data_IF_505909359882
#
_entry.id   IF_505909359882
#
_cell.length_a   1.000
_cell.length_b   1.000
_cell.length_c   1.000
_cell.angle_alpha   90.00
_cell.angle_beta   90.00
_cell.angle_gamma   90.00
#
_symmetry.space_group_name_H-M   'P 1'
#
loop_
_entity.id
_entity.type
_entity.pdbx_description
1 polymer ?
#
# COMPACT_ATOMS: atom_id res chain seq x y z
N UNK A 1 62.53 -47.02 22.58
CA UNK A 1 62.13 -45.78 23.46
C UNK A 1 62.10 -44.85 23.03
N UNK A 2 61.34 -43.64 23.14
CA UNK A 2 61.01 -42.40 23.16
C UNK A 2 62.87 -41.57 23.47
N UNK A 3 63.25 -40.68 22.69
CA UNK A 3 62.70 -39.46 22.24
C UNK A 3 63.62 -38.70 20.79
N UNK A 4 62.36 -38.89 20.23
CA UNK A 4 62.78 -37.61 19.21
C UNK A 4 62.80 -35.85 19.85
N UNK A 5 63.18 -34.67 19.13
CA UNK A 5 63.60 -34.21 17.54
C UNK A 5 64.29 -33.37 17.73
N UNK A 6 64.82 -32.80 17.16
CA UNK A 6 65.95 -31.71 16.01
C UNK A 6 65.66 -29.99 16.56
N UNK A 7 66.84 -29.04 16.29
CA UNK A 7 66.51 -27.89 16.84
C UNK A 7 66.37 -27.40 14.86
N UNK A 8 65.46 -26.26 15.08
CA UNK A 8 66.03 -24.96 14.61
C UNK A 8 66.18 -24.06 12.90
N UNK A 9 65.05 -23.25 12.64
CA UNK A 9 64.56 -22.40 11.50
C UNK A 9 64.01 -22.54 10.43
N UNK A 10 63.07 -21.63 9.75
CA UNK A 10 63.08 -20.33 10.69
C UNK A 10 61.61 -19.61 9.55
N UNK A 11 60.73 -18.56 10.45
CA UNK A 11 59.87 -17.96 9.91
C UNK A 11 59.30 -17.63 8.95
N UNK A 12 58.39 -18.21 8.61
CA UNK A 12 57.26 -17.86 6.99
C UNK A 12 56.35 -17.44 7.40
N UNK A 13 56.29 -15.69 6.87
CA UNK A 13 54.84 -14.93 7.21
C UNK A 13 53.83 -15.60 6.79
N UNK A 14 53.16 -15.20 7.55
CA UNK A 14 51.65 -15.39 7.52
C UNK A 14 50.82 -14.12 7.15
N UNK A 15 50.04 -14.19 5.92
CA UNK A 15 49.70 -12.88 5.41
C UNK A 15 48.56 -13.17 6.36
N UNK A 16 48.08 -11.95 7.55
CA UNK A 16 46.68 -11.94 8.31
C UNK A 16 45.60 -11.46 7.22
N UNK A 17 44.73 -12.50 7.24
CA UNK A 17 43.08 -12.07 6.56
C UNK A 17 42.94 -10.68 7.32
N UNK A 18 42.96 -9.82 6.78
CA UNK A 18 42.17 -8.75 6.88
C UNK A 18 40.71 -8.74 6.42
N UNK A 19 39.95 -8.88 7.84
CA UNK A 19 38.54 -8.93 7.22
C UNK A 19 38.11 -7.42 7.16
N UNK A 20 37.41 -6.99 6.36
CA UNK A 20 37.25 -6.19 5.95
C UNK A 20 35.98 -5.51 7.08
N UNK A 21 36.55 -4.54 7.89
CA UNK A 21 35.51 -3.99 8.94
C UNK A 21 34.25 -3.37 8.11
N UNK A 22 32.97 -4.08 7.71
CA UNK A 22 32.23 -3.34 6.98
C UNK A 22 31.86 -2.01 8.51
N UNK A 23 32.43 -0.94 8.11
CA UNK A 23 32.28 -0.07 8.61
C UNK A 23 30.74 0.93 8.14
N UNK A 24 29.98 0.36 9.56
CA UNK A 24 28.09 1.39 9.29
C UNK A 24 28.62 2.23 10.01
N UNK A 25 28.75 3.33 8.63
CA UNK A 25 28.22 4.72 8.57
C UNK A 25 27.41 5.01 9.38
N UNK A 26 26.64 4.54 10.72
CA UNK A 26 25.18 5.39 10.98
C UNK A 26 25.75 6.83 10.39
N UNK A 27 25.25 7.34 9.55
CA UNK A 27 25.42 8.88 9.41
C UNK A 27 24.78 9.33 10.52
N UNK A 28 25.61 10.20 10.96
CA UNK A 28 25.55 11.04 12.41
C UNK A 28 24.55 12.17 11.71
N UNK A 29 23.20 12.06 11.90
CA UNK A 29 22.42 13.32 11.55
C UNK A 29 22.90 13.83 12.60
N UNK A 30 23.96 15.16 11.74
CA UNK A 30 24.16 16.87 12.63
C UNK A 30 22.82 17.01 13.15
N UNK A 31 22.97 17.21 14.41
CA UNK A 31 21.83 17.58 14.85
C UNK A 31 21.33 18.98 14.91
N UNK A 32 20.31 18.91 14.35
CA UNK A 32 19.96 20.23 13.39
C UNK A 32 19.25 21.34 14.62
N UNK A 33 19.45 21.75 15.95
CA UNK A 33 19.07 22.47 17.46
C UNK A 33 20.76 22.21 18.03
N UNK A 34 21.06 23.36 18.61
CA UNK A 34 21.96 22.88 19.90
C UNK A 34 20.64 22.79 21.05
N UNK A 35 20.34 21.24 21.56
CA UNK A 35 19.40 21.16 22.80
C UNK A 35 20.07 21.81 23.95
N UNK A 36 21.07 22.48 24.42
CA UNK A 36 21.74 23.26 25.47
C UNK A 36 20.91 24.70 25.74
N UNK A 37 20.08 24.84 24.66
CA UNK A 37 19.45 26.32 24.72
C UNK A 37 17.85 26.36 24.95
N UNK A 38 17.65 25.16 25.14
CA UNK A 38 15.84 24.69 24.94
C UNK A 38 15.64 25.27 26.59
N UNK A 39 14.41 25.97 25.96
CA UNK A 39 13.98 26.18 27.58
C UNK A 39 13.15 25.23 28.51
N UNK A 40 13.48 25.54 29.80
CA UNK A 40 12.96 24.42 30.74
C UNK A 40 11.84 25.02 31.39
N UNK A 41 11.45 23.72 32.25
CA UNK A 41 10.49 24.88 33.46
C UNK A 41 11.30 25.00 34.41
N UNK A 42 10.79 25.41 35.56
CA UNK A 42 11.02 26.88 36.89
C UNK A 42 11.98 25.42 37.71
N UNK A 43 12.98 25.32 37.94
CA UNK A 43 13.21 24.14 38.84
C UNK A 43 13.87 23.05 38.59
N UNK A 44 14.58 23.22 37.23
CA UNK A 44 15.24 22.11 36.59
C UNK A 44 16.59 22.45 37.00
N UNK A 45 17.43 20.95 37.28
CA UNK A 45 18.89 21.35 37.38
C UNK A 45 19.46 20.40 36.54
N UNK A 46 20.63 20.93 35.65
CA UNK A 46 21.24 19.76 35.02
C UNK A 46 21.82 18.86 35.00
N UNK A 47 22.02 17.73 34.30
CA UNK A 47 22.52 16.19 34.96
C UNK A 47 23.96 16.47 33.84
N UNK A 48 23.34 16.34 32.80
CA UNK A 48 24.38 16.18 31.52
C UNK A 48 23.97 16.98 30.42
N UNK A 49 24.68 18.37 29.75
CA UNK A 49 23.93 19.17 28.82
C UNK A 49 25.22 19.21 27.35
N UNK A 50 25.29 18.90 26.32
CA UNK A 50 25.43 18.77 25.43
C UNK A 50 24.74 19.68 23.94
N UNK A 51 24.95 20.25 22.86
CA UNK A 51 24.73 20.77 21.92
C UNK A 51 23.52 19.27 21.25
N UNK A 52 23.57 17.91 21.53
CA UNK A 52 22.98 16.81 20.99
C UNK A 52 22.45 16.12 22.03
N UNK A 53 22.91 16.23 23.03
CA UNK A 53 21.48 15.37 24.24
C UNK A 53 21.64 16.30 25.72
N UNK A 54 20.72 17.02 26.07
CA UNK A 54 20.38 17.47 27.59
C UNK A 54 19.20 16.54 28.18
N UNK A 55 19.76 16.57 29.48
CA UNK A 55 19.44 15.49 30.70
C UNK A 55 19.56 16.96 31.86
N UNK A 56 18.02 16.80 32.37
CA UNK A 56 17.80 17.71 33.50
C UNK A 56 17.14 17.06 34.69
N UNK A 57 17.16 17.09 35.65
CA UNK A 57 16.52 16.70 36.65
C UNK A 57 15.67 17.75 37.90
N UNK A 58 14.49 17.14 38.06
CA UNK A 58 13.58 18.34 38.76
C UNK A 58 12.91 17.03 39.93
N UNK A 59 12.52 17.82 41.17
CA UNK A 59 11.80 17.72 41.99
C UNK A 59 10.11 17.50 41.80
N UNK A 60 9.77 18.14 40.89
CA UNK A 60 8.41 18.10 40.67
C UNK A 60 7.81 16.62 39.49
N UNK A 61 6.99 16.23 40.30
CA UNK A 61 6.21 15.17 39.35
C UNK A 61 6.24 14.92 38.16
N UNK A 62 6.39 13.57 37.51
CA UNK A 62 6.70 13.52 36.04
C UNK A 62 5.32 14.13 35.35
N UNK A 63 4.02 13.54 35.53
CA UNK A 63 3.10 14.46 34.81
C UNK A 63 3.43 15.90 35.05
N UNK A 64 3.02 16.57 35.98
CA UNK A 64 3.39 18.40 35.98
C UNK A 64 4.69 18.68 35.21
N UNK A 65 5.56 18.22 35.42
CA UNK A 65 6.96 18.22 34.58
C UNK A 65 6.89 18.17 32.87
N UNK A 66 6.11 17.09 32.37
CA UNK A 66 5.85 16.88 31.38
C UNK A 66 4.71 17.82 30.86
N UNK A 67 3.64 18.11 31.36
CA UNK A 67 2.99 19.49 30.99
C UNK A 67 3.34 20.70 30.89
N UNK A 68 4.39 21.25 31.92
CA UNK A 68 5.47 22.07 31.80
C UNK A 68 6.64 22.14 30.77
N UNK A 69 6.70 21.24 30.45
CA UNK A 69 7.79 20.75 29.18
C UNK A 69 6.63 21.34 28.04
N UNK A 70 5.74 20.44 27.95
CA UNK A 70 4.64 20.98 26.74
C UNK A 70 4.27 22.52 26.26
N UNK A 71 4.03 22.85 27.89
CA UNK A 71 3.92 24.44 27.44
C UNK A 71 5.02 25.07 27.40
N UNK A 72 6.13 25.44 27.63
CA UNK A 72 7.25 25.66 27.30
C UNK A 72 8.08 25.88 26.14
N UNK A 73 7.99 25.14 25.74
CA UNK A 73 8.01 24.40 24.25
C UNK A 73 7.16 25.05 23.23
N UNK A 74 5.51 25.14 23.74
CA UNK A 74 4.54 25.40 22.67
C UNK A 74 4.77 26.95 22.96
N UNK A 75 5.05 27.87 23.83
CA UNK A 75 5.64 28.90 23.81
C UNK A 75 6.63 29.66 22.71
N UNK A 76 7.47 28.35 22.45
CA UNK A 76 8.75 28.49 21.08
C UNK A 76 8.35 28.27 19.45
N UNK A 77 7.13 27.58 19.74
CA UNK A 77 6.47 27.49 18.43
C UNK A 77 6.73 25.78 18.06
N UNK A 78 6.98 24.98 18.51
CA UNK A 78 6.96 23.57 18.56
C UNK A 78 5.77 22.99 18.75
N UNK A 79 4.94 22.44 18.21
CA UNK A 79 3.40 21.62 17.96
C UNK A 79 3.55 20.36 18.21
N UNK A 80 2.61 19.86 19.48
CA UNK A 80 2.88 18.05 19.20
C UNK A 80 2.45 17.27 18.08
N UNK A 81 3.92 16.48 18.26
CA UNK A 81 3.69 15.87 17.31
C UNK A 81 3.69 13.97 17.36
N UNK A 82 3.12 13.31 18.65
CA UNK A 82 2.82 12.06 18.72
C UNK A 82 3.51 11.92 20.02
N UNK A 83 3.27 10.51 20.71
CA UNK A 83 4.35 10.16 21.96
C UNK A 83 4.23 8.26 21.69
N UNK A 84 5.39 8.14 22.28
CA UNK A 84 5.76 6.54 22.74
C UNK A 84 6.10 6.46 23.95
N UNK A 85 5.35 5.70 24.75
CA UNK A 85 5.49 5.33 26.00
C UNK A 85 5.46 6.88 26.81
N UNK A 86 6.85 7.03 27.44
CA UNK A 86 7.19 7.81 28.35
C UNK A 86 7.86 9.35 28.02
N UNK A 87 7.73 8.81 26.16
CA UNK A 87 8.59 10.11 25.29
C UNK A 87 7.64 10.81 24.58
N UNK A 88 7.48 12.35 24.88
CA UNK A 88 6.70 13.17 23.84
C UNK A 88 7.63 13.63 22.55
N UNK A 89 6.70 13.63 21.42
CA UNK A 89 7.62 14.11 20.08
C UNK A 89 6.87 15.47 20.23
N UNK A 90 7.91 16.64 19.41
CA UNK A 90 7.63 17.60 19.27
C UNK A 90 8.16 17.58 17.55
N UNK A 91 7.69 18.89 16.86
CA UNK A 91 7.84 19.24 15.53
C UNK A 91 8.28 20.62 15.42
N UNK A 92 8.96 21.19 14.38
CA UNK A 92 8.91 22.64 14.02
C UNK A 92 10.11 22.69 12.77
N UNK A 93 9.38 22.80 11.71
CA UNK A 93 9.54 22.18 10.71
C UNK A 93 9.64 20.79 10.53
N UNK A 94 11.22 20.85 9.47
CA UNK A 94 11.82 18.88 9.32
C UNK A 94 12.43 18.63 10.28
N UNK A 95 12.17 19.31 12.10
CA UNK A 95 12.66 18.82 13.38
C UNK A 95 11.81 18.34 14.24
N UNK A 96 12.29 16.86 14.47
CA UNK A 96 11.23 16.36 15.68
C UNK A 96 12.08 16.41 16.73
N UNK A 97 11.78 16.99 17.92
CA UNK A 97 12.58 17.12 19.35
C UNK A 97 11.89 15.73 20.04
N UNK A 98 12.50 15.06 20.92
CA UNK A 98 12.11 13.95 21.19
C UNK A 98 11.86 14.13 22.81
N UNK A 99 11.15 14.28 23.74
CA UNK A 99 11.06 14.62 25.31
C UNK A 99 10.82 13.55 26.29
N UNK A 100 11.58 13.07 26.65
CA UNK A 100 11.31 11.95 27.82
C UNK A 100 11.23 12.27 29.21
N UNK A 101 10.41 12.15 29.86
CA UNK A 101 10.04 12.70 31.23
C UNK A 101 9.69 11.02 32.03
N UNK A 102 10.80 11.24 33.32
CA UNK A 102 10.43 9.75 33.55
C UNK A 102 11.40 10.05 35.25
N UNK A 103 10.01 9.01 35.97
CA UNK A 103 11.27 8.71 37.56
C UNK A 103 12.85 7.96 37.56
N UNK A 104 13.85 8.24 37.69
CA UNK A 104 14.84 7.85 37.89
C UNK A 104 15.55 7.01 39.04
N UNK A 105 15.41 6.18 39.32
CA UNK A 105 15.75 5.52 40.72
C UNK A 105 17.06 6.08 40.67
N UNK A 106 18.09 6.06 39.92
CA UNK A 106 19.46 6.68 39.83
C UNK A 106 19.92 7.68 40.09
N UNK A 107 18.56 8.62 40.06
CA UNK A 107 18.58 10.05 41.03
C UNK A 107 18.10 10.56 41.83
N UNK A 108 18.03 9.15 42.58
CA UNK A 108 17.20 9.33 44.12
C UNK A 108 15.53 9.36 43.70
N UNK A 109 14.76 9.17 43.08
CA UNK A 109 13.72 8.50 42.48
C UNK A 109 12.77 10.29 41.63
N UNK A 110 14.01 11.27 41.58
CA UNK A 110 13.81 12.29 41.20
C UNK A 110 13.30 12.19 39.62
N UNK A 111 12.69 13.12 39.09
CA UNK A 111 11.81 13.29 37.51
C UNK A 111 13.19 13.78 37.20
N UNK A 112 13.51 12.83 35.87
CA UNK A 112 14.33 13.39 35.14
C UNK A 112 13.69 13.62 33.60
N UNK A 113 14.68 14.56 32.96
CA UNK A 113 13.36 15.32 31.79
C UNK A 113 15.28 14.82 30.82
N UNK A 114 15.28 14.23 29.56
CA UNK A 114 15.65 13.71 28.15
C UNK A 114 15.22 14.52 27.32
N UNK A 115 16.33 15.42 26.52
CA UNK A 115 15.74 16.04 25.21
C UNK A 115 17.07 15.39 24.44
N UNK A 116 16.30 14.55 23.34
CA UNK A 116 17.00 14.19 21.40
C UNK A 116 16.26 15.06 20.74
N UNK A 117 16.81 14.72 19.29
CA UNK A 117 15.86 15.51 18.25
C UNK A 117 16.92 14.65 16.86
N UNK A 118 16.23 14.99 15.95
CA UNK A 118 16.48 13.66 14.73
C UNK A 118 15.78 14.65 13.35
N UNK A 119 16.30 14.46 12.38
CA UNK A 119 16.14 15.27 11.34
C UNK A 119 14.83 14.36 10.94
N UNK A 120 13.68 15.18 10.32
CA UNK A 120 12.80 14.31 9.01
C UNK A 120 13.09 14.64 8.25
N UNK A 121 12.85 13.23 7.17
CA UNK A 121 12.80 13.30 5.71
C UNK A 121 11.98 13.70 5.64
N UNK A 122 10.82 13.98 5.91
CA UNK A 122 9.73 14.57 5.18
C UNK A 122 8.67 16.27 6.20
N UNK A 123 8.61 16.95 5.81
CA UNK A 123 8.21 17.88 6.48
C UNK A 123 6.30 17.67 6.90
N UNK A 124 5.89 16.87 6.93
CA UNK A 124 4.22 16.53 6.75
C UNK A 124 3.29 17.25 7.96
N UNK A 125 2.44 18.13 7.39
CA UNK A 125 1.83 18.94 8.32
C UNK A 125 0.38 17.99 9.09
N UNK A 126 0.01 18.40 10.12
CA UNK A 126 -0.57 17.80 11.38
C UNK A 126 -2.13 18.22 11.68
N UNK A 127 -3.29 17.70 11.15
CA UNK A 127 -4.80 18.61 11.41
C UNK A 127 -4.42 18.90 12.58
N UNK A 128 -5.15 20.42 12.99
CA UNK A 128 -5.59 20.28 14.74
C UNK A 128 -6.48 19.37 14.94
N UNK A 129 -6.35 18.93 16.23
CA UNK A 129 -6.99 17.68 16.77
C UNK A 129 -6.59 16.18 16.63
N UNK A 130 -5.77 15.98 15.32
CA UNK A 130 -5.64 15.05 15.67
C UNK A 130 -5.02 14.26 16.83
N UNK A 131 -5.34 12.85 16.92
CA UNK A 131 -5.18 11.46 18.11
C UNK A 131 -4.41 10.53 16.98
N UNK A 132 -3.76 9.71 18.42
CA UNK A 132 -2.94 8.72 17.94
C UNK A 132 -1.65 8.90 17.05
N UNK A 133 -1.08 9.64 17.38
CA UNK A 133 -0.02 10.07 15.94
C UNK A 133 0.97 9.54 16.02
N UNK A 134 1.57 8.85 14.55
CA UNK A 134 2.43 8.02 14.82
C UNK A 134 3.21 8.46 13.51
N UNK A 135 4.98 8.91 13.85
CA UNK A 135 5.21 9.62 12.17
C UNK A 135 6.55 8.11 12.20
N UNK A 136 6.91 7.58 11.40
CA UNK A 136 7.70 6.33 10.82
C UNK A 136 8.45 7.62 9.96
N UNK A 137 10.22 7.45 10.02
CA UNK A 137 10.53 8.14 9.42
C UNK A 137 11.41 7.13 8.15
N UNK A 138 11.41 5.83 8.40
CA UNK A 138 11.82 4.60 7.56
C UNK A 138 10.55 4.66 6.29
N UNK A 139 9.48 4.86 6.74
CA UNK A 139 8.46 4.94 5.51
C UNK A 139 7.92 6.09 5.07
N UNK A 140 8.33 7.16 5.53
CA UNK A 140 8.30 8.54 5.75
C UNK A 140 6.63 8.88 5.71
N UNK A 141 5.79 7.96 6.76
CA UNK A 141 4.81 7.87 6.61
C UNK A 141 4.36 8.30 8.23
N UNK A 142 3.08 9.53 8.34
CA UNK A 142 2.76 10.06 8.95
C UNK A 142 1.38 9.60 9.42
N UNK A 143 0.55 8.83 10.73
CA UNK A 143 -0.32 8.23 10.57
C UNK A 143 -1.20 8.98 11.73
N UNK A 144 -2.63 9.45 11.86
CA UNK A 144 -3.46 9.84 12.62
C UNK A 144 -4.77 9.56 12.72
N UNK A 145 -5.50 9.73 13.60
CA UNK A 145 -6.99 9.55 13.74
C UNK A 145 -7.28 10.86 14.16
N UNK A 146 -8.40 11.30 13.04
CA UNK A 146 -9.59 12.88 13.19
C UNK A 146 -10.77 12.98 13.18
N UNK A 147 -11.15 13.65 13.93
CA UNK A 147 -12.81 13.89 13.51
C UNK A 147 -13.21 14.26 12.12
N UNK A 148 -12.43 15.10 11.08
CA UNK A 148 -12.39 15.54 9.68
C UNK A 148 -13.04 14.37 9.37
N UNK A 149 -14.14 14.97 8.19
CA UNK A 149 -14.66 14.23 6.97
C UNK A 149 -13.42 13.95 6.39
N UNK A 150 -13.43 13.00 5.27
CA UNK A 150 -12.26 12.70 4.24
C UNK A 150 -12.19 14.33 3.62
N UNK A 151 -13.41 15.16 3.22
CA UNK A 151 -12.89 16.32 2.20
C UNK A 151 -12.47 17.66 3.02
N UNK A 152 -12.54 17.54 4.38
CA UNK A 152 -12.08 18.45 5.48
C UNK A 152 -10.38 18.34 5.44
N UNK A 153 -10.13 17.47 5.61
CA UNK A 153 -9.05 16.34 5.38
C UNK A 153 -7.99 17.07 4.27
N UNK A 154 -8.84 16.72 3.48
CA UNK A 154 -8.61 17.14 1.74
C UNK A 154 -7.72 18.43 1.51
N UNK A 155 -8.92 19.38 2.33
CA UNK A 155 -8.77 20.63 1.97
C UNK A 155 -7.40 21.31 2.94
N UNK A 156 -7.69 20.83 4.35
CA UNK A 156 -6.70 20.67 5.06
C UNK A 156 -5.05 20.98 4.32
N UNK A 157 -4.72 19.40 3.48
CA UNK A 157 -3.92 19.32 3.16
C UNK A 157 -3.62 20.38 1.52
N UNK A 158 -4.35 20.81 0.98
CA UNK A 158 -4.77 21.52 -0.06
C UNK A 158 -3.92 22.70 0.60
N UNK A 159 -4.15 23.19 1.58
CA UNK A 159 -3.87 24.74 2.60
C UNK A 159 -2.35 24.70 2.97
N UNK A 160 -2.63 23.52 3.64
CA UNK A 160 -0.91 23.77 4.44
C UNK A 160 -0.04 23.07 3.37
N UNK A 161 0.21 22.59 2.07
CA UNK A 161 1.08 22.07 1.49
C UNK A 161 0.94 23.57 0.24
N UNK A 162 0.27 23.69 0.05
CA UNK A 162 0.38 24.89 -0.97
C UNK A 162 1.07 26.01 -0.94
N UNK A 163 1.64 26.60 0.58
CA UNK A 163 2.94 27.35 0.19
C UNK A 163 4.27 26.47 0.27
N UNK A 164 4.42 25.48 0.15
CA UNK A 164 5.49 24.69 -0.60
C UNK A 164 5.11 24.51 -1.36
N UNK A 165 4.76 24.82 -2.49
CA UNK A 165 4.25 24.38 -3.77
C UNK A 165 4.08 23.22 -4.41
N UNK A 166 3.13 22.42 -3.74
CA UNK A 166 2.64 21.24 -3.77
C UNK A 166 1.20 21.46 -4.52
N UNK A 167 0.53 20.64 -5.30
CA UNK A 167 -0.27 20.83 -5.99
C UNK A 167 -1.55 19.49 -6.27
N UNK A 168 -2.51 19.48 -6.57
CA UNK A 168 -3.31 18.32 -6.80
C UNK A 168 -4.09 18.79 -7.50
N UNK A 169 -4.17 17.79 -9.03
CA UNK A 169 -5.35 17.73 -10.14
C UNK A 169 -6.70 17.15 -9.48
N UNK A 170 -6.52 16.69 -8.23
CA UNK A 170 -7.97 16.19 -8.14
C UNK A 170 -8.35 17.02 -7.05
N UNK A 171 -10.21 17.44 -7.59
CA UNK A 171 -11.06 18.00 -6.88
C UNK A 171 -11.76 17.68 -5.86
N UNK A 172 -11.39 16.64 -5.55
CA UNK A 172 -12.17 15.31 -4.46
C UNK A 172 -11.34 14.45 -4.08
N UNK A 173 -10.86 13.79 -3.12
CA UNK A 173 -10.78 12.23 -2.55
C UNK A 173 -11.94 11.50 -3.40
N UNK A 174 -11.08 10.58 -4.27
CA UNK A 174 -11.28 9.10 -4.83
C UNK A 174 -11.69 8.36 -3.97
N UNK A 175 -12.88 7.69 -4.11
CA UNK A 175 -12.85 6.53 -3.63
C UNK A 175 -11.69 5.10 -3.89
N UNK A 176 -10.79 4.64 -3.18
CA UNK A 176 -10.08 2.94 -4.22
C UNK A 176 -10.23 1.93 -2.36
N UNK A 177 -11.56 0.93 -3.02
CA UNK A 177 -11.57 -0.29 -2.10
C UNK A 177 -12.24 0.65 -1.04
N UNK A 178 -11.53 0.70 0.30
CA UNK A 178 -12.08 0.63 1.35
C UNK A 178 -11.52 2.05 2.06
N UNK A 179 -10.69 2.69 0.92
CA UNK A 179 -10.22 3.99 1.75
C UNK A 179 -10.57 5.23 0.45
N UNK A 180 -10.66 6.69 1.10
CA UNK A 180 -11.04 7.71 0.16
C UNK A 180 -8.92 8.20 -0.24
N UNK A 181 -8.71 8.55 -1.45
CA UNK A 181 -7.09 9.12 -1.52
C UNK A 181 -7.22 10.42 -2.27
N UNK A 182 -5.94 11.21 -2.14
CA UNK A 182 -6.60 12.18 -2.55
C UNK A 182 -4.62 12.43 -2.54
N UNK A 183 -4.25 12.40 -3.70
CA UNK A 183 -2.68 12.95 -4.09
C UNK A 183 -1.51 14.38 -4.64
N UNK A 184 -1.14 14.47 -3.81
CA UNK A 184 -0.41 16.31 -4.32
C UNK A 184 0.84 15.70 -4.83
N UNK A 185 1.28 16.18 -5.71
CA UNK A 185 2.53 16.10 -6.51
C UNK A 185 3.10 17.82 -6.74
N UNK A 186 4.69 17.51 -6.50
CA UNK A 186 5.59 19.17 -6.30
C UNK A 186 6.93 18.35 -7.48
N UNK A 187 6.82 18.46 -8.73
CA UNK A 187 8.36 17.73 -9.88
C UNK A 187 9.45 17.86 -8.99
N UNK A 188 9.83 18.84 -7.96
CA UNK A 188 11.12 18.71 -7.70
C UNK A 188 11.10 17.91 -6.20
N UNK A 189 9.81 17.71 -5.49
CA UNK A 189 9.53 17.13 -3.98
C UNK A 189 9.54 15.77 -3.99
N UNK A 190 8.25 15.63 -5.19
CA UNK A 190 7.73 13.82 -5.37
C UNK A 190 6.27 13.94 -5.26
N UNK A 191 6.07 13.04 -4.33
CA UNK A 191 4.42 13.08 -4.21
C UNK A 191 3.95 12.68 -2.60
N UNK A 192 3.25 13.45 -2.44
CA UNK A 192 2.46 13.81 -1.14
C UNK A 192 1.12 12.91 -1.49
N UNK A 193 0.69 11.68 -0.81
CA UNK A 193 -0.56 10.82 -1.00
C UNK A 193 -1.15 10.49 0.31
N UNK A 194 -2.60 10.87 0.57
CA UNK A 194 -3.70 10.74 2.20
C UNK A 194 -4.35 9.91 1.61
N UNK A 195 -3.97 8.56 2.32
CA UNK A 195 -5.16 7.49 2.47
C UNK A 195 -5.87 8.05 3.39
N UNK A 196 -7.22 7.88 3.66
CA UNK A 196 -8.11 8.34 4.56
C UNK A 196 -9.36 6.95 4.60
N UNK A 197 -8.93 6.42 5.77
CA UNK A 197 -10.22 5.29 5.99
C UNK A 197 -11.12 5.61 6.72
N UNK A 198 -12.19 5.66 6.36
CA UNK A 198 -13.29 6.05 7.54
C UNK A 198 -13.43 4.49 8.50
N UNK A 199 -13.65 5.19 9.59
CA UNK A 199 -13.84 3.92 10.73
C UNK A 199 -15.18 4.07 11.54
N UNK A 200 -16.14 4.02 12.36
CA UNK A 200 -17.37 4.42 12.75
C UNK A 200 -17.55 5.74 13.48
N UNK A 201 -16.14 6.69 14.42
CA UNK A 201 -16.86 7.90 14.42
C UNK A 201 -15.26 8.73 13.56
N UNK A 202 -14.43 8.03 13.69
CA UNK A 202 -13.55 8.79 13.04
C UNK A 202 -12.18 8.45 11.98
N UNK A 203 -11.72 9.07 11.54
CA UNK A 203 -11.23 8.94 9.87
C UNK A 203 -9.70 8.71 10.36
N UNK A 204 -9.38 7.61 10.37
CA UNK A 204 -8.03 6.77 10.01
C UNK A 204 -7.43 7.15 9.26
N UNK A 205 -6.09 8.31 8.90
CA UNK A 205 -5.26 9.16 8.06
C UNK A 205 -4.14 8.07 7.82
N UNK A 206 -4.03 8.12 6.71
CA UNK A 206 -1.83 8.16 6.14
C UNK A 206 -1.58 9.06 5.57
N UNK A 207 -0.44 9.45 5.68
CA UNK A 207 0.07 10.48 4.91
C UNK A 207 1.95 10.18 4.68
N UNK A 208 2.11 10.08 2.98
CA UNK A 208 3.16 8.84 2.69
C UNK A 208 3.48 10.24 1.83
N UNK A 209 4.86 10.59 2.31
CA UNK A 209 5.85 11.21 1.08
C UNK A 209 6.71 10.17 0.32
N UNK A 210 6.39 10.16 -0.83
CA UNK A 210 7.78 9.81 -2.02
C UNK A 210 8.43 11.10 -2.64
N UNK A 211 9.60 10.75 -2.96
CA UNK A 211 10.63 11.74 -3.48
C UNK A 211 10.45 11.60 -4.83
N UNK A 212 11.28 12.29 -5.65
CA UNK A 212 10.88 12.73 -7.04
C UNK A 212 11.39 11.56 -7.24
N UNK A 213 13.03 11.03 -7.05
CA UNK A 213 13.65 9.83 -7.78
C UNK A 213 12.50 8.53 -7.38
N UNK A 214 11.95 8.30 -6.33
CA UNK A 214 11.44 7.46 -5.95
C UNK A 214 9.73 7.03 -6.80
N UNK A 215 9.40 8.78 -7.11
CA UNK A 215 8.21 8.25 -8.01
C UNK A 215 8.79 8.40 -9.68
N UNK A 216 9.91 8.46 -9.62
CA UNK A 216 9.86 8.74 -11.35
C UNK A 216 10.31 6.84 -11.37
N UNK A 217 11.11 6.38 -10.54
CA UNK A 217 10.89 4.96 -10.44
C UNK A 217 10.13 3.89 -10.04
N UNK A 218 8.94 4.32 -9.69
CA UNK A 218 7.66 3.75 -9.83
C UNK A 218 7.17 4.00 -11.09
N UNK A 219 7.23 5.25 -11.89
CA UNK A 219 6.49 5.48 -13.01
C UNK A 219 7.29 4.71 -13.88
N UNK A 220 8.60 4.63 -14.11
CA UNK A 220 8.80 3.53 -14.96
C UNK A 220 9.11 2.16 -14.46
N UNK A 221 8.69 1.55 -13.45
CA UNK A 221 8.39 0.04 -12.97
C UNK A 221 6.83 -0.30 -13.31
N UNK A 222 5.98 0.92 -13.36
CA UNK A 222 4.45 0.80 -13.89
C UNK A 222 4.48 0.64 -15.29
N UNK A 223 5.34 1.89 -15.93
CA UNK A 223 5.24 1.61 -17.38
C UNK A 223 5.71 0.45 -18.07
N UNK A 224 6.59 -0.36 -17.73
CA UNK A 224 7.21 -1.94 -17.73
C UNK A 224 6.36 -3.27 -17.60
N UNK A 225 6.05 -3.20 -16.42
CA UNK A 225 4.88 -3.53 -16.28
C UNK A 225 3.45 -3.59 -17.00
N UNK A 226 3.00 -2.24 -17.28
CA UNK A 226 1.64 -2.29 -18.03
C UNK A 226 2.20 -2.55 -19.62
N UNK A 227 3.52 -2.01 -20.28
CA UNK A 227 4.22 -2.76 -21.36
C UNK A 227 4.09 -4.44 -21.56
N UNK A 228 4.50 -5.08 -20.07
CA UNK A 228 4.60 -6.70 -20.64
C UNK A 228 3.29 -6.45 -20.59
N UNK A 229 2.26 -6.76 -19.56
CA UNK A 229 1.09 -6.97 -19.82
C UNK A 229 0.16 -6.73 -21.03
N UNK A 230 0.35 -5.67 -21.51
CA UNK A 230 0.15 -5.21 -23.05
C UNK A 230 0.09 -6.58 -24.17
N UNK A 231 1.87 -6.62 -23.88
CA UNK A 231 2.65 -7.52 -25.12
C UNK A 231 2.40 -9.28 -24.86
N UNK A 232 1.81 -9.62 -23.51
CA UNK A 232 1.61 -10.73 -23.22
C UNK A 232 -0.22 -10.37 -23.60
N UNK A 233 -0.93 -9.67 -23.30
CA UNK A 233 -2.18 -9.71 -24.30
C UNK A 233 -2.48 -9.72 -25.79
N UNK A 234 -1.61 -9.18 -26.05
CA UNK A 234 -1.17 -9.13 -27.90
C UNK A 234 -1.23 -10.30 -28.45
N UNK A 235 0.21 -10.96 -27.41
CA UNK A 235 0.86 -12.72 -27.75
C UNK A 235 -0.57 -13.57 -27.84
N UNK A 236 -1.47 -13.55 -26.22
CA UNK A 236 -2.72 -14.29 -26.70
C UNK A 236 -3.55 -13.93 -27.53
N UNK A 237 -3.76 -13.26 -27.89
CA UNK A 237 -4.46 -12.49 -29.35
C UNK A 237 -4.68 -12.96 -30.17
N UNK A 238 -2.85 -13.16 -30.76
CA UNK A 238 -2.65 -13.42 -31.68
C UNK A 238 -2.13 -15.11 -31.83
N UNK A 239 -2.02 -15.75 -30.69
CA UNK A 239 -2.08 -17.11 -30.56
C UNK A 239 -3.11 -18.02 -31.81
N UNK A 240 -2.79 -18.76 -32.67
CA UNK A 240 -3.79 -19.46 -33.54
C UNK A 240 -4.87 -20.37 -32.53
N UNK A 241 -6.01 -20.11 -32.78
CA UNK A 241 -7.23 -20.04 -32.13
C UNK A 241 -7.76 -21.97 -32.71
N UNK A 242 -7.95 -22.91 -31.67
CA UNK A 242 -8.45 -24.02 -32.41
C UNK A 242 -9.35 -23.57 -32.43
N UNK A 243 -10.72 -24.44 -33.47
CA UNK A 243 -11.60 -24.15 -33.83
C UNK A 243 -13.00 -25.17 -33.17
N UNK A 244 -13.44 -25.01 -32.56
CA UNK A 244 -15.05 -25.63 -31.46
C UNK A 244 -16.01 -25.58 -33.16
N UNK A 245 -16.73 -26.63 -33.69
CA UNK A 245 -17.99 -26.73 -34.33
C UNK A 245 -19.07 -26.73 -33.19
N UNK A 246 -19.57 -26.44 -33.11
CA UNK A 246 -20.83 -26.01 -32.44
C UNK A 246 -22.23 -26.34 -33.49
N UNK A 247 -22.96 -28.11 -33.15
CA UNK A 247 -23.89 -28.27 -33.90
C UNK A 247 -25.34 -27.02 -33.58
N UNK A 248 -25.65 -26.68 -34.62
CA UNK A 248 -26.94 -26.13 -34.57
C UNK A 248 -28.22 -26.67 -34.84
N UNK A 249 -29.42 -26.92 -34.07
CA UNK A 249 -30.61 -27.76 -34.46
C UNK A 249 -31.30 -27.20 -35.84
N UNK A 250 -32.03 -28.20 -36.63
CA UNK A 250 -32.37 -27.78 -37.95
C UNK A 250 -33.21 -26.43 -37.70
N UNK A 251 -34.05 -26.56 -36.87
CA UNK A 251 -35.30 -25.28 -36.63
C UNK A 251 -34.84 -24.05 -35.97
N UNK A 252 -33.62 -23.77 -36.11
CA UNK A 252 -32.69 -22.24 -35.53
C UNK A 252 -33.76 -21.25 -36.26
N UNK A 253 -33.71 -20.07 -35.82
CA UNK A 253 -35.26 -19.10 -36.46
C UNK A 253 -34.12 -17.87 -36.62
N UNK A 254 -33.45 -17.70 -36.26
CA UNK A 254 -32.05 -16.48 -37.01
C UNK A 254 -30.90 -17.35 -35.94
N UNK A 255 -29.97 -16.48 -36.57
CA UNK A 255 -28.55 -16.95 -35.69
C UNK A 255 -27.60 -15.66 -36.11
N UNK A 256 -26.88 -15.45 -35.52
CA UNK A 256 -25.62 -14.30 -35.43
C UNK A 256 -24.18 -14.91 -34.77
N UNK A 257 -23.30 -15.01 -35.41
CA UNK A 257 -21.64 -15.08 -35.16
C UNK A 257 -20.95 -13.78 -34.72
N UNK A 258 -20.95 -13.20 -33.61
CA UNK A 258 -19.83 -11.95 -33.58
C UNK A 258 -18.72 -12.44 -32.85
N UNK A 259 -17.21 -12.19 -33.41
CA UNK A 259 -16.05 -12.61 -33.02
C UNK A 259 -16.64 -14.22 -32.27
N UNK A 260 -16.56 -14.27 -30.94
CA UNK A 260 -16.32 -15.78 -30.33
C UNK A 260 -17.74 -15.71 -29.65
N UNK A 261 -18.82 -15.21 -29.82
CA UNK A 261 -20.45 -15.39 -29.25
C UNK A 261 -20.94 -15.35 -30.45
N UNK A 262 -21.67 -17.12 -30.71
CA UNK A 262 -22.98 -17.18 -31.02
C UNK A 262 -24.14 -17.30 -30.30
N UNK A 263 -24.82 -16.61 -31.13
CA UNK A 263 -26.55 -16.30 -30.41
C UNK A 263 -27.46 -17.05 -31.73
N UNK A 264 -28.76 -17.24 -31.15
CA UNK A 264 -29.16 -17.75 -31.97
C UNK A 264 -30.91 -18.46 -30.97
N UNK A 265 -31.68 -18.27 -31.84
CA UNK A 265 -32.88 -18.31 -31.20
C UNK A 265 -33.51 -19.39 -32.03
N UNK A 266 -34.29 -20.84 -30.92
CA UNK A 266 -34.76 -21.74 -31.20
C UNK A 266 -36.62 -21.49 -31.14
N UNK A 267 -37.25 -22.87 -31.65
CA UNK A 267 -38.32 -22.60 -31.12
C UNK A 267 -39.36 -22.30 -29.98
N UNK A 268 -40.48 -21.82 -29.44
CA UNK A 268 -41.06 -22.04 -27.80
C UNK A 268 -40.76 -23.47 -27.28
N UNK A 269 -39.72 -23.26 -26.07
CA UNK A 269 -39.87 -24.77 -25.27
C UNK A 269 -38.73 -25.72 -25.42
N UNK A 270 -37.70 -25.28 -26.74
CA UNK A 270 -36.65 -26.12 -26.93
C UNK A 270 -35.41 -25.49 -26.73
N UNK A 271 -35.37 -24.18 -25.84
CA UNK A 271 -34.04 -24.00 -25.23
C UNK A 271 -33.41 -24.87 -24.30
N UNK A 272 -33.91 -25.21 -23.79
CA UNK A 272 -32.92 -26.65 -23.06
C UNK A 272 -32.77 -27.68 -23.31
N UNK A 273 -33.80 -28.36 -24.31
CA UNK A 273 -33.27 -29.69 -25.12
C UNK A 273 -31.84 -29.80 -26.06
N UNK A 274 -31.47 -28.06 -26.73
CA UNK A 274 -30.51 -27.40 -27.63
C UNK A 274 -30.09 -27.34 -26.80
N UNK A 275 -29.92 -27.06 -25.84
CA UNK A 275 -28.40 -26.96 -24.73
C UNK A 275 -27.55 -28.35 -24.49
N UNK A 276 -28.93 -29.19 -23.50
CA UNK A 276 -28.87 -30.33 -23.57
C UNK A 276 -28.06 -30.99 -24.84
N UNK A 277 -28.29 -31.19 -26.23
CA UNK A 277 -28.02 -31.13 -27.31
C UNK A 277 -26.18 -31.06 -27.55
N UNK A 278 -26.15 -29.69 -27.78
CA UNK A 278 -24.58 -29.12 -27.83
C UNK A 278 -24.08 -29.91 -26.34
N UNK A 279 -24.53 -29.35 -25.22
CA UNK A 279 -23.62 -30.56 -23.92
C UNK A 279 -23.17 -31.50 -24.10
N UNK A 280 -24.20 -32.47 -24.80
CA UNK A 280 -23.38 -34.22 -25.32
C UNK A 280 -22.61 -33.62 -26.19
N UNK A 281 -22.68 -33.03 -27.02
CA UNK A 281 -21.67 -33.31 -28.70
C UNK A 281 -20.11 -32.95 -27.86
N UNK A 282 -20.15 -31.56 -26.49
CA UNK A 282 -18.92 -31.08 -26.26
C UNK A 282 -18.52 -32.34 -25.15
N UNK A 283 -18.84 -32.58 -24.36
CA UNK A 283 -18.45 -33.67 -23.78
C UNK A 283 -17.63 -34.80 -24.52
N UNK A 284 -18.84 -35.44 -25.48
CA UNK A 284 -18.26 -36.07 -26.62
C UNK A 284 -17.31 -35.94 -27.01
N UNK A 285 -16.77 -34.60 -27.30
CA UNK A 285 -15.61 -33.94 -27.98
C UNK A 285 -14.42 -33.65 -26.76
N UNK A 286 -14.23 -34.64 -25.88
CA UNK A 286 -13.52 -34.08 -24.68
C UNK A 286 -13.34 -32.91 -24.18
N UNK A 287 -14.38 -32.39 -24.14
CA UNK A 287 -14.64 -30.89 -23.15
C UNK A 287 -14.82 -31.34 -21.85
N UNK A 288 -14.00 -30.92 -20.40
CA UNK A 288 -15.06 -31.36 -19.53
C UNK A 288 -15.54 -30.18 -19.24
N UNK A 289 -17.04 -30.36 -18.96
CA UNK A 289 -18.12 -29.99 -17.89
C UNK A 289 -17.51 -29.22 -16.48
N UNK A 290 -17.31 -28.23 -16.27
CA UNK A 290 -17.14 -27.40 -14.92
C UNK A 290 -18.42 -27.20 -13.94
N UNK A 291 -19.63 -26.48 -14.88
CA UNK A 291 -21.06 -25.83 -13.98
C UNK A 291 -22.16 -26.23 -14.90
N UNK A 292 -23.00 -27.09 -14.39
CA UNK A 292 -24.40 -26.65 -15.36
C UNK A 292 -25.46 -26.63 -14.37
N UNK A 293 -26.38 -25.79 -15.08
CA UNK A 293 -27.67 -25.53 -14.06
C UNK A 293 -28.76 -25.20 -15.88
N UNK A 294 -29.80 -25.96 -15.18
CA UNK A 294 -30.56 -26.45 -16.24
C UNK A 294 -32.08 -26.52 -16.12
N UNK A 295 -32.85 -25.27 -15.90
CA UNK A 295 -34.40 -24.92 -15.34
C UNK A 295 -34.98 -25.29 -16.62
N UNK A 296 -36.34 -25.02 -16.49
CA UNK A 296 -37.35 -25.31 -17.87
C UNK A 296 -37.07 -23.35 -18.62
N UNK A 297 -37.15 -22.63 -18.25
CA UNK A 297 -37.19 -21.35 -18.61
C UNK A 297 -35.62 -20.91 -18.53
N UNK A 298 -35.03 -21.03 -18.43
CA UNK A 298 -33.20 -20.31 -18.39
C UNK A 298 -31.96 -21.75 -17.85
N UNK A 299 -30.92 -21.45 -18.21
CA UNK A 299 -29.70 -21.95 -17.75
C UNK A 299 -28.56 -21.85 -17.99
N UNK A 300 -27.64 -21.96 -17.94
CA UNK A 300 -25.92 -21.77 -18.06
C UNK A 300 -25.35 -23.42 -17.81
N UNK A 301 -24.37 -23.85 -18.85
CA UNK A 301 -23.27 -25.03 -18.92
C UNK A 301 -22.19 -24.25 -19.04
N UNK A 302 -20.84 -24.35 -18.34
CA UNK A 302 -20.00 -24.13 -18.66
C UNK A 302 -18.46 -25.48 -18.53
N UNK A 303 -17.65 -25.19 -19.51
CA UNK A 303 -16.75 -26.50 -20.16
C UNK A 303 -15.26 -25.66 -20.09
N UNK A 304 -14.39 -26.96 -19.75
CA UNK A 304 -13.11 -26.22 -20.05
C UNK A 304 -12.34 -27.71 -21.26
N UNK A 305 -11.30 -27.12 -21.79
CA UNK A 305 -10.35 -28.17 -22.00
C UNK A 305 -9.29 -27.00 -22.63
N UNK A 306 -7.77 -27.89 -22.00
CA UNK A 306 -6.47 -27.07 -22.36
C UNK A 306 -6.54 -25.62 -22.30
N UNK A 307 -6.75 -25.05 -20.82
CA UNK A 307 -6.80 -23.79 -20.95
C UNK A 307 -7.88 -22.80 -21.68
N UNK A 308 -8.66 -23.64 -22.57
CA UNK A 308 -10.04 -22.88 -23.31
C UNK A 308 -11.22 -23.18 -22.42
N UNK A 309 -12.15 -22.21 -22.22
CA UNK A 309 -13.43 -22.38 -21.99
C UNK A 309 -14.19 -21.91 -22.72
N UNK A 310 -15.80 -22.45 -22.53
CA UNK A 310 -16.54 -22.60 -23.15
C UNK A 310 -17.85 -22.06 -22.28
N UNK A 311 -19.10 -21.55 -22.53
CA UNK A 311 -19.90 -21.56 -21.91
C UNK A 311 -21.13 -21.35 -22.70
N UNK A 312 -22.78 -22.03 -22.22
CA UNK A 312 -23.84 -22.19 -22.92
C UNK A 312 -24.95 -21.48 -21.97
N UNK A 313 -25.35 -20.32 -22.61
CA UNK A 313 -26.67 -19.75 -21.76
C UNK A 313 -27.99 -20.16 -22.85
N UNK A 314 -28.99 -20.16 -21.98
CA UNK A 314 -30.40 -20.06 -23.06
C UNK A 314 -31.50 -19.49 -21.82
N UNK A 315 -32.35 -18.80 -22.46
CA UNK A 315 -33.52 -17.97 -21.74
C UNK A 315 -34.79 -19.03 -22.84
N UNK A 316 -35.46 -19.42 -22.06
CA UNK A 316 -36.66 -20.00 -23.15
C UNK A 316 -38.14 -19.77 -21.84
N UNK A 317 -39.39 -18.83 -22.09
CA UNK A 317 -39.84 -18.93 -21.07
C UNK A 317 -41.05 -19.72 -21.61
N UNK A 318 -41.02 -19.98 -22.72
CA UNK A 318 -42.07 -21.69 -23.10
C UNK A 318 -43.34 -20.93 -24.37
N UNK A 319 -43.06 -19.57 -24.18
CA UNK A 319 -44.29 -19.02 -25.37
C UNK A 319 -43.50 -17.77 -26.19
N UNK A 320 -42.87 -18.02 -26.38
CA UNK A 320 -42.05 -17.45 -27.49
C UNK A 320 -40.51 -17.71 -27.66
N UNK A 321 -40.29 -17.62 -29.23
CA UNK A 321 -38.74 -18.11 -29.40
C UNK A 321 -37.78 -18.02 -28.07
N UNK A 322 -37.03 -19.20 -27.85
CA UNK A 322 -36.24 -19.34 -27.03
C UNK A 322 -34.91 -18.57 -27.32
N UNK A 323 -34.09 -17.85 -26.65
CA UNK A 323 -32.28 -17.31 -27.06
C UNK A 323 -31.38 -17.98 -26.33
N UNK A 324 -30.93 -18.74 -27.17
CA UNK A 324 -29.47 -19.08 -26.82
C UNK A 324 -27.89 -18.23 -27.06
N UNK A 325 -27.24 -18.47 -26.52
CA UNK A 325 -26.32 -18.00 -26.49
C UNK A 325 -25.10 -18.38 -26.56
N UNK A 326 -23.86 -18.81 -26.97
CA UNK A 326 -22.59 -19.45 -26.62
C UNK A 326 -21.58 -18.78 -26.83
N UNK A 327 -20.48 -18.69 -25.71
CA UNK A 327 -19.42 -18.06 -25.66
C UNK A 327 -18.50 -18.40 -25.12
N UNK A 328 -16.97 -18.21 -26.32
CA UNK A 328 -15.89 -18.88 -26.06
C UNK A 328 -14.75 -18.38 -25.94
N UNK A 329 -13.64 -18.45 -25.35
CA UNK A 329 -12.61 -18.14 -24.74
C UNK A 329 -11.52 -19.29 -25.27
N UNK A 330 -10.32 -18.01 -26.13
CA UNK A 330 -9.25 -19.24 -26.67
C UNK A 330 -9.38 -20.37 -27.54
N UNK A 331 -10.85 -20.60 -28.10
CA UNK A 331 -10.96 -21.08 -28.93
C UNK A 331 -11.70 -20.59 -30.15
N UNK A 332 -12.15 -20.91 -31.32
CA UNK A 332 -13.28 -19.82 -32.11
C UNK A 332 -14.14 -20.75 -32.67
N UNK A 333 -15.55 -19.96 -32.42
CA UNK A 333 -17.00 -20.81 -32.63
C UNK A 333 -16.75 -21.18 -34.29
N UNK A 334 -16.85 -22.00 -34.51
CA UNK A 334 -17.47 -22.28 -36.28
C UNK A 334 -18.36 -23.04 -35.62
N UNK A 335 -19.50 -23.31 -36.78
CA UNK A 335 -21.26 -23.74 -36.79
C UNK A 335 -21.01 -24.82 -37.79
N UNK A 336 -21.37 -26.06 -37.08
CA UNK A 336 -20.83 -27.33 -37.36
C UNK A 336 -22.07 -27.28 -39.15
N UNK A 337 -21.81 -27.83 -40.16
CA UNK A 337 -22.33 -28.03 -41.41
C UNK A 337 -23.62 -29.06 -41.25
#
# INVERSE_FOLDING_TARGET
MIQRLHPLLPSRFRPLLALPMLLIVSAVHANPIDLSKLPLPPGTKPVAVFPHTAIHVTDAPVDATAAACAKVLGDQGWTPYGSSGQTRYYKKGTIRLLVTVQSAPGQGGRTTISFGSEQMSADLPLPPGAEEVQYADSSKRLGFLTSLAPEGLADFYRQALAPAGWTTTMAKPVKSELDHVIIFRSPEKGKIEVQMRPMEQKLLASVIYSTAAEVEAEEKRAAAQGAAIKEKLAKEAAAPKPKVAIPLPADVVSKALVKNVLKFNVAAGKGKATVESIRKHLTGSGWKEESATLDAAAGLVSFSRDGQTLSIDYMDPGFMPGEVGVKASGVEIEIAK
#
